data_IF_035865396178
#
_entry.id   IF_035865396178
#
_cell.length_a   1.000
_cell.length_b   1.000
_cell.length_c   1.000
_cell.angle_alpha   90.00
_cell.angle_beta   90.00
_cell.angle_gamma   90.00
#
_symmetry.space_group_name_H-M   'P 1'
#
loop_
_entity.id
_entity.type
_entity.pdbx_description
1 polymer ?
#
# COMPACT_ATOMS: atom_id res chain seq x y z
N UNK A 1 -2.32 18.63 9.21
CA UNK A 1 -3.24 18.57 8.04
C UNK A 1 -4.33 17.91 7.27
N UNK A 2 -5.40 18.79 7.41
CA UNK A 2 -6.64 17.54 7.09
C UNK A 2 -5.97 16.79 5.92
N UNK A 3 -6.69 15.39 5.18
CA UNK A 3 -6.74 14.89 4.28
C UNK A 3 -8.15 14.04 3.93
N UNK A 4 -8.21 13.99 2.97
CA UNK A 4 -9.41 13.51 2.69
C UNK A 4 -9.57 12.47 1.49
N UNK A 5 -9.71 11.39 1.73
CA UNK A 5 -9.57 10.04 0.76
C UNK A 5 -11.21 9.88 0.14
N UNK A 6 -11.24 9.72 -1.02
CA UNK A 6 -12.24 9.37 -2.27
C UNK A 6 -12.38 7.90 -2.36
N UNK A 7 -12.86 7.37 -1.85
CA UNK A 7 -13.34 5.52 -1.72
C UNK A 7 -14.13 5.62 -3.51
N UNK A 8 -13.39 4.10 -4.23
CA UNK A 8 -13.90 3.82 -5.37
C UNK A 8 -15.33 3.27 -4.70
N UNK A 9 -16.27 2.96 -5.75
CA UNK A 9 -17.85 2.42 -5.27
C UNK A 9 -17.89 1.04 -5.18
N UNK A 10 -17.07 0.52 -5.60
CA UNK A 10 -16.75 -1.17 -5.34
C UNK A 10 -15.89 -1.67 -4.40
N UNK A 11 -15.08 -0.32 -3.50
CA UNK A 11 -14.00 -0.58 -2.87
C UNK A 11 -14.77 -0.02 -0.98
N UNK A 12 -15.87 0.17 -0.95
CA UNK A 12 -16.59 0.14 0.22
C UNK A 12 -17.79 -0.54 0.68
N UNK A 13 -18.58 -0.43 1.77
CA UNK A 13 -19.82 -0.74 2.05
C UNK A 13 -20.19 -0.50 3.08
N UNK A 14 -21.63 0.06 3.56
CA UNK A 14 -21.70 0.60 4.52
C UNK A 14 -22.59 -0.36 5.52
N UNK A 15 -22.93 -0.77 6.39
CA UNK A 15 -23.97 -2.07 7.36
C UNK A 15 -24.40 -1.36 8.51
N UNK A 16 -25.66 -1.54 8.80
CA UNK A 16 -26.53 -1.19 10.12
C UNK A 16 -25.99 -2.17 11.07
N UNK A 17 -25.88 -2.12 12.32
CA UNK A 17 -25.89 -3.11 13.36
C UNK A 17 -24.73 -3.97 13.23
N UNK A 18 -25.00 -5.35 13.37
CA UNK A 18 -23.89 -6.51 13.30
C UNK A 18 -23.28 -7.44 12.21
N UNK A 19 -24.03 -6.52 11.02
CA UNK A 19 -23.35 -6.97 9.86
C UNK A 19 -21.92 -6.86 9.35
N UNK A 20 -21.21 -6.64 9.87
CA UNK A 20 -19.91 -6.66 10.23
C UNK A 20 -19.29 -7.24 11.59
N UNK A 21 -18.78 -8.48 11.84
CA UNK A 21 -18.53 -8.92 12.63
C UNK A 21 -16.72 -9.42 12.67
N UNK A 22 -16.09 -8.07 13.76
CA UNK A 22 -14.68 -8.16 13.64
C UNK A 22 -14.40 -8.61 15.03
N UNK A 23 -13.30 -9.89 14.24
CA UNK A 23 -12.86 -11.04 16.02
C UNK A 23 -11.51 -11.39 15.65
N UNK A 24 -10.78 -12.00 16.30
CA UNK A 24 -9.76 -12.75 16.53
C UNK A 24 -9.54 -13.30 15.29
N UNK A 25 -8.84 -13.29 14.36
CA UNK A 25 -7.98 -13.62 12.87
C UNK A 25 -9.02 -13.55 11.81
N UNK A 26 -10.12 -12.92 12.15
CA UNK A 26 -11.19 -12.90 10.94
C UNK A 26 -12.33 -12.12 11.40
N UNK A 27 -12.90 -11.42 10.33
CA UNK A 27 -14.08 -10.64 10.26
C UNK A 27 -14.74 -11.06 8.86
N UNK A 28 -16.02 -11.20 9.40
CA UNK A 28 -17.67 -11.71 8.10
C UNK A 28 -18.14 -10.44 7.79
N UNK A 29 -18.28 -10.47 6.69
CA UNK A 29 -18.75 -9.11 6.11
C UNK A 29 -20.39 -10.30 5.44
N UNK A 30 -21.39 -9.93 5.86
CA UNK A 30 -22.79 -10.36 5.41
C UNK A 30 -23.85 -9.32 4.97
N UNK A 31 -23.21 -8.15 4.40
CA UNK A 31 -23.86 -7.50 3.87
C UNK A 31 -23.58 -7.23 2.27
N UNK A 32 -24.01 -7.28 1.31
CA UNK A 32 -23.88 -6.96 -0.13
C UNK A 32 -23.16 -5.49 0.08
N UNK A 33 -22.13 -4.88 -0.73
CA UNK A 33 -21.49 -3.63 -0.99
C UNK A 33 -22.41 -3.70 -2.23
N UNK A 34 -23.42 -2.87 -1.91
CA UNK A 34 -24.44 -2.10 -2.97
C UNK A 34 -25.38 -0.83 -2.51
N UNK A 35 -25.56 -0.22 -3.22
CA UNK A 35 -26.88 0.99 -3.33
C UNK A 35 -25.89 2.00 -2.29
N UNK A 36 -24.59 2.37 -1.77
CA UNK A 36 -24.03 3.48 -1.59
C UNK A 36 -22.85 3.88 -1.87
N UNK A 37 -22.55 5.08 -2.51
CA UNK A 37 -21.63 5.56 -3.48
C UNK A 37 -21.13 6.65 -2.64
N UNK A 38 -19.81 7.40 -3.26
CA UNK A 38 -18.94 8.65 -3.16
C UNK A 38 -18.96 8.37 -1.59
N UNK A 39 -17.87 7.85 -1.24
CA UNK A 39 -17.74 7.65 0.56
C UNK A 39 -16.26 8.47 0.66
N UNK A 40 -16.01 9.58 1.57
CA UNK A 40 -15.00 10.40 1.89
C UNK A 40 -15.13 9.95 2.93
N UNK A 41 -13.68 9.76 3.03
CA UNK A 41 -12.30 9.46 4.67
C UNK A 41 -12.17 10.86 5.00
N UNK A 42 -12.09 11.48 6.10
CA UNK A 42 -11.75 12.28 6.50
C UNK A 42 -10.84 12.36 7.94
N UNK A 43 -9.04 12.78 7.74
CA UNK A 43 -8.75 12.41 8.65
C UNK A 43 -8.66 13.46 9.78
N UNK A 44 -8.37 13.71 10.61
CA UNK A 44 -8.36 14.86 11.59
C UNK A 44 -7.51 15.99 11.80
N UNK A 45 -7.58 16.79 12.09
CA UNK A 45 -6.58 17.87 11.85
C UNK A 45 -5.28 17.81 12.64
N UNK A 46 -5.31 17.27 13.80
CA UNK A 46 -4.26 16.50 14.73
C UNK A 46 -3.48 15.40 14.34
N UNK A 47 -4.08 14.39 13.49
CA UNK A 47 -3.86 13.33 13.24
C UNK A 47 -2.15 14.01 12.38
N UNK A 48 -0.95 12.84 13.26
CA UNK A 48 0.25 12.89 12.27
C UNK A 48 0.23 12.48 11.42
N UNK A 49 -0.06 11.24 10.82
CA UNK A 49 0.27 10.34 10.25
C UNK A 49 -1.53 10.14 9.00
N UNK A 50 -1.76 10.90 8.69
CA UNK A 50 -3.76 10.70 7.90
C UNK A 50 -3.15 9.45 6.86
N UNK A 51 -1.89 9.30 6.62
CA UNK A 51 -2.15 8.15 5.60
C UNK A 51 -1.88 6.34 6.43
N UNK A 52 -1.64 5.91 7.85
CA UNK A 52 -1.80 5.04 8.25
C UNK A 52 -3.09 5.12 8.99
N UNK A 53 -3.20 4.04 8.68
CA UNK A 53 -5.28 3.52 9.64
C UNK A 53 -4.82 2.67 10.48
N UNK A 54 -4.97 3.09 11.78
CA UNK A 54 -4.52 2.61 13.19
C UNK A 54 -5.71 2.45 14.17
N UNK A 55 -6.22 1.02 14.36
CA UNK A 55 -6.81 0.65 15.26
C UNK A 55 -7.11 1.69 16.70
N UNK A 56 -8.40 2.49 16.68
CA UNK A 56 -8.41 3.50 17.59
C UNK A 56 -8.29 5.16 16.92
N UNK A 57 -7.96 5.05 16.20
CA UNK A 57 -7.89 6.52 15.63
C UNK A 57 -9.47 6.76 15.14
N UNK A 58 -9.91 7.81 14.55
CA UNK A 58 -11.22 8.47 14.51
C UNK A 58 -10.76 9.22 12.98
N UNK A 59 -12.10 8.64 12.49
CA UNK A 59 -11.79 10.28 11.15
C UNK A 59 -13.69 10.65 10.89
N UNK A 60 -13.47 11.46 9.87
CA UNK A 60 -15.14 11.43 9.69
C UNK A 60 -15.28 11.30 8.55
N UNK A 61 -16.73 10.61 8.25
CA UNK A 61 -17.01 10.25 7.18
C UNK A 61 -18.28 10.53 6.87
N UNK A 62 -18.25 10.53 5.12
CA UNK A 62 -19.38 10.99 4.32
C UNK A 62 -19.50 10.08 2.83
N UNK A 63 -21.35 9.81 3.50
CA UNK A 63 -21.41 8.48 1.67
C UNK A 63 -22.66 9.22 1.27
N UNK A 64 -23.09 8.87 0.14
CA UNK A 64 -24.51 8.72 -0.82
C UNK A 64 -24.85 7.53 -1.02
N UNK A 65 -26.49 7.51 -1.48
CA UNK A 65 -26.41 5.90 -1.48
C UNK A 65 -28.16 6.14 -2.01
N UNK A 66 -28.91 5.06 -2.28
CA UNK A 66 -29.98 4.42 -2.73
C UNK A 66 -31.08 4.59 -1.04
N UNK A 67 -30.60 4.27 -0.16
CA UNK A 67 -31.60 4.26 1.17
C UNK A 67 -31.43 6.01 1.50
N UNK A 68 -30.75 6.90 1.27
CA UNK A 68 -30.09 8.25 1.86
C UNK A 68 -28.78 7.76 2.42
N UNK A 69 -27.70 8.88 1.78
CA UNK A 69 -26.20 8.80 2.49
C UNK A 69 -26.36 8.91 4.09
N UNK A 70 -25.18 9.05 4.76
CA UNK A 70 -24.89 9.22 6.15
C UNK A 70 -23.86 10.00 6.32
N UNK A 71 -23.68 11.06 7.69
CA UNK A 71 -21.97 11.37 8.05
C UNK A 71 -22.22 10.52 9.46
N UNK A 72 -20.56 10.70 9.46
CA UNK A 72 -20.21 10.31 10.75
C UNK A 72 -19.02 11.27 11.81
N UNK A 73 -19.05 11.70 12.31
CA UNK A 73 -18.26 12.67 12.79
C UNK A 73 -17.18 12.12 13.37
N UNK A 74 -17.12 10.92 13.75
CA UNK A 74 -15.68 10.61 14.98
C UNK A 74 -15.73 9.05 14.63
N UNK A 75 -15.72 8.50 13.71
CA UNK A 75 -15.80 6.99 13.37
C UNK A 75 -14.52 6.66 13.71
N UNK A 76 -14.51 5.59 15.10
CA UNK A 76 -13.56 4.87 15.51
C UNK A 76 -13.14 3.90 14.09
N UNK A 77 -11.50 3.70 14.24
CA UNK A 77 -10.82 2.11 13.19
C UNK A 77 -11.32 1.22 14.31
N UNK A 78 -12.07 0.10 14.31
CA UNK A 78 -11.91 -1.02 14.63
C UNK A 78 -11.17 -1.95 14.27
N UNK A 79 -10.86 -1.93 13.15
CA UNK A 79 -9.76 -3.45 12.29
C UNK A 79 -9.11 -2.14 11.13
N UNK A 80 -7.81 -2.64 10.86
CA UNK A 80 -6.97 -2.83 10.34
C UNK A 80 -6.33 -3.23 9.43
N UNK A 81 -6.16 -3.83 8.01
CA UNK A 81 -5.20 -5.21 7.47
C UNK A 81 -4.91 -5.12 6.96
N UNK A 82 -4.12 -5.93 5.85
CA UNK A 82 -4.15 -6.22 4.39
C UNK A 82 -5.77 -7.07 3.98
N UNK A 83 -5.82 -6.74 2.95
CA UNK A 83 -7.20 -7.42 2.10
C UNK A 83 -6.27 -8.46 1.60
N UNK A 84 -7.54 -9.36 1.72
CA UNK A 84 -7.49 -10.93 0.86
C UNK A 84 -6.91 -10.60 0.05
N UNK A 85 -5.78 -11.78 -0.48
CA UNK A 85 -4.66 -11.64 -1.60
C UNK A 85 -3.15 -10.81 -0.95
N UNK A 86 -3.57 -9.87 -0.32
CA UNK A 86 -2.11 -9.05 0.57
C UNK A 86 -2.45 -8.04 -0.71
N UNK A 87 -3.25 -7.45 -1.68
CA UNK A 87 -3.22 -6.04 -2.29
C UNK A 87 -4.06 -5.64 -1.34
N UNK A 88 -4.09 -4.05 -1.65
CA UNK A 88 -4.67 -3.54 -0.74
C UNK A 88 -5.01 -3.61 0.67
N UNK A 89 -6.14 -3.09 1.13
CA UNK A 89 -6.31 -3.02 2.89
C UNK A 89 -7.61 -3.20 2.89
N UNK A 90 -7.93 -3.86 4.45
CA UNK A 90 -9.26 -3.83 5.25
C UNK A 90 -9.56 -2.70 6.14
N UNK A 91 -10.14 -1.84 6.20
CA UNK A 91 -10.62 -0.56 7.17
C UNK A 91 -11.88 -0.38 7.54
N UNK A 92 -12.39 -1.20 9.21
CA UNK A 92 -13.38 -0.85 9.28
C UNK A 92 -13.55 -0.11 10.80
N UNK A 93 -14.09 1.09 9.88
CA UNK A 93 -14.98 2.11 11.23
C UNK A 93 -15.98 1.88 11.68
N UNK A 94 -16.22 1.89 13.10
CA UNK A 94 -17.33 1.88 13.76
C UNK A 94 -17.96 3.32 14.13
N UNK A 95 -19.20 3.46 14.08
CA UNK A 95 -19.39 5.35 14.40
C UNK A 95 -21.00 5.46 14.45
N UNK A 96 -21.71 6.41 14.93
CA UNK A 96 -23.26 6.18 15.25
C UNK A 96 -23.44 8.10 13.83
N UNK A 97 -23.87 7.72 13.30
CA UNK A 97 -24.58 8.36 12.08
C UNK A 97 -25.23 9.99 12.70
N UNK A 98 -25.37 10.69 11.99
CA UNK A 98 -26.52 12.00 12.21
C UNK A 98 -27.63 12.05 12.14
N UNK A 99 -28.16 10.34 11.90
CA UNK A 99 -29.73 10.01 12.34
C UNK A 99 -29.88 9.01 13.76
N UNK A 100 -28.75 8.82 14.35
CA UNK A 100 -28.33 8.46 15.79
C UNK A 100 -28.19 6.71 15.74
N UNK A 101 -28.03 6.86 14.03
CA UNK A 101 -27.86 4.65 14.26
C UNK A 101 -26.36 4.59 14.05
N UNK A 102 -25.74 3.00 14.96
CA UNK A 102 -24.48 2.76 14.85
C UNK A 102 -24.20 1.81 13.03
N UNK A 103 -22.94 2.59 12.71
CA UNK A 103 -22.76 1.71 11.57
C UNK A 103 -21.29 1.40 11.41
N UNK A 104 -21.33 0.08 10.64
CA UNK A 104 -19.77 -0.16 10.27
C UNK A 104 -19.76 0.10 8.80
N UNK A 105 -18.75 0.81 8.49
CA UNK A 105 -18.19 0.97 7.09
C UNK A 105 -17.03 0.32 6.90
N UNK A 106 -16.78 -0.37 6.25
CA UNK A 106 -15.42 -1.10 5.48
C UNK A 106 -15.27 -0.30 4.33
N UNK A 107 -13.90 0.16 4.36
CA UNK A 107 -13.23 0.41 3.24
C UNK A 107 -12.36 -0.63 3.11
N UNK A 108 -11.98 -0.76 1.60
CA UNK A 108 -10.86 -2.04 1.16
C UNK A 108 -10.10 -1.03 0.09
N UNK A 109 -9.58 -0.34 0.01
CA UNK A 109 -8.96 0.46 -0.80
C UNK A 109 -7.79 -0.16 -1.43
N UNK A 110 -7.80 0.00 -2.73
CA UNK A 110 -7.31 -1.03 -3.60
C UNK A 110 -7.45 -2.49 -3.91
N UNK A 111 -8.88 -2.72 -3.17
CA UNK A 111 -9.43 -3.93 -3.18
C UNK A 111 -10.77 -3.87 -3.62
N UNK A 112 -11.57 -4.54 -5.30
CA UNK A 112 -12.79 -5.23 -5.36
C UNK A 112 -13.24 -5.82 -4.60
N UNK A 113 -13.93 -4.82 -3.06
CA UNK A 113 -14.66 -5.62 -2.22
C UNK A 113 -16.14 -6.02 -2.96
N UNK A 114 -16.96 -5.97 -4.21
CA UNK A 114 -18.22 -6.08 -4.19
C UNK A 114 -17.63 -7.33 -5.03
N UNK A 115 -16.87 -7.37 -6.11
CA UNK A 115 -16.46 -8.65 -6.84
C UNK A 115 -16.42 -9.69 -5.86
N UNK A 116 -15.38 -9.31 -4.95
CA UNK A 116 -15.03 -10.33 -3.55
C UNK A 116 -15.63 -11.24 -3.08
N UNK A 117 -16.52 -9.94 -3.14
CA UNK A 117 -18.10 -10.64 -1.77
C UNK A 117 -18.78 -11.36 -2.60
N UNK A 118 -19.14 -11.19 -3.80
CA UNK A 118 -20.61 -12.15 -5.08
C UNK A 118 -19.31 -13.10 -5.22
N UNK A 119 -18.14 -13.37 -5.27
CA UNK A 119 -17.58 -14.22 -5.86
C UNK A 119 -17.31 -15.71 -5.03
N UNK A 120 -17.09 -14.80 -3.62
CA UNK A 120 -17.15 -15.82 -2.11
C UNK A 120 -18.67 -15.80 -1.26
N UNK A 121 -19.74 -15.38 -1.90
CA UNK A 121 -20.93 -15.72 -1.49
C UNK A 121 -21.39 -16.83 -1.38
N UNK A 122 -21.88 -17.56 -0.84
CA UNK A 122 -23.00 -18.90 -0.22
C UNK A 122 -24.34 -18.76 0.65
N UNK A 123 -24.90 -18.95 0.43
CA UNK A 123 -26.45 -19.28 0.50
C UNK A 123 -26.31 -19.95 2.33
N UNK A 124 -26.63 -19.06 3.06
CA UNK A 124 -26.36 -19.63 4.57
C UNK A 124 -24.96 -18.97 5.34
N UNK A 125 -23.90 -18.60 4.86
CA UNK A 125 -22.25 -17.92 5.05
C UNK A 125 -22.12 -16.69 4.36
N UNK A 126 -22.04 -15.85 5.73
CA UNK A 126 -21.61 -14.26 4.97
C UNK A 126 -19.90 -14.84 4.20
N UNK A 127 -19.18 -14.09 3.32
CA UNK A 127 -18.32 -14.08 3.28
C UNK A 127 -17.07 -13.48 4.34
N UNK A 128 -16.23 -14.40 4.38
CA UNK A 128 -15.27 -14.16 5.54
C UNK A 128 -13.87 -13.46 4.95
N UNK A 129 -13.32 -12.40 6.17
CA UNK A 129 -11.68 -12.12 5.37
C UNK A 129 -11.05 -13.10 6.74
N UNK A 130 -9.96 -13.39 6.31
CA UNK A 130 -8.67 -13.45 7.25
C UNK A 130 -7.72 -12.50 7.35
N UNK A 131 -7.53 -11.80 8.86
CA UNK A 131 -6.59 -11.21 8.95
C UNK A 131 -5.57 -11.71 9.48
N UNK A 132 -4.09 -11.02 8.62
CA UNK A 132 -3.23 -11.76 8.69
C UNK A 132 -2.06 -11.49 10.23
N UNK A 133 -2.59 -10.13 10.92
CA UNK A 133 -2.30 -9.74 12.14
C UNK A 133 -3.30 -8.63 12.63
N UNK A 134 -3.74 -8.68 13.68
CA UNK A 134 -5.13 -8.32 14.21
C UNK A 134 -4.01 -6.72 15.36
N UNK A 135 -3.11 -6.61 15.22
CA UNK A 135 -3.01 -5.07 15.68
C UNK A 135 -2.03 -4.89 13.68
N UNK A 136 -2.39 -4.82 13.00
CA UNK A 136 -1.56 -4.46 11.79
C UNK A 136 -2.34 -2.91 11.37
N UNK A 137 -1.67 -2.04 11.09
CA UNK A 137 -1.92 -0.79 10.34
C UNK A 137 -1.68 -0.89 9.23
N UNK A 138 -3.17 -0.82 8.57
CA UNK A 138 -2.92 -0.68 7.01
C UNK A 138 -2.23 0.64 6.90
N UNK A 139 -1.60 0.83 6.18
CA UNK A 139 -0.39 1.99 5.52
C UNK A 139 -0.75 2.03 4.13
N UNK A 140 -1.98 3.25 3.84
CA UNK A 140 -1.92 3.68 2.32
C UNK A 140 -0.74 4.36 1.84
N UNK A 141 0.44 3.49 1.65
CA UNK A 141 1.90 4.46 1.67
C UNK A 141 1.96 3.90 -0.25
N UNK A 142 2.48 4.77 -0.80
CA UNK A 142 3.40 4.64 -2.33
C UNK A 142 4.79 4.44 -2.06
N UNK A 143 5.10 3.55 -3.27
CA UNK A 143 6.16 3.43 -3.28
C UNK A 143 7.00 4.41 -2.97
N UNK A 144 8.11 4.23 -2.48
CA UNK A 144 9.14 5.31 -1.87
C UNK A 144 10.36 4.79 -2.01
N UNK A 145 11.57 5.36 -2.26
CA UNK A 145 12.94 5.61 -1.98
C UNK A 145 13.35 6.26 -0.19
N UNK A 146 13.63 5.49 0.28
CA UNK A 146 14.10 6.38 1.69
C UNK A 146 15.37 7.48 0.87
N UNK A 147 15.77 8.26 1.61
CA UNK A 147 16.61 9.54 1.52
C UNK A 147 18.03 8.70 2.05
N UNK A 148 18.86 9.03 1.02
CA UNK A 148 20.60 9.12 1.06
C UNK A 148 20.54 7.28 -0.17
N UNK A 149 19.11 6.97 -0.28
CA UNK A 149 19.49 6.25 -1.62
C UNK A 149 20.11 6.27 -2.82
N UNK A 150 21.36 5.79 -3.18
CA UNK A 150 21.93 6.72 -4.23
C UNK A 150 21.18 5.86 -5.83
N UNK A 151 20.89 6.75 -7.11
CA UNK A 151 19.59 6.13 -7.93
C UNK A 151 21.42 6.10 -9.04
N UNK A 152 21.62 5.70 -9.87
CA UNK A 152 22.32 5.33 -10.86
C UNK A 152 21.86 6.39 -12.60
N UNK A 153 22.87 7.32 -12.27
CA UNK A 153 22.71 8.29 -13.73
C UNK A 153 23.60 8.23 -14.76
N UNK A 154 23.91 8.80 -16.07
CA UNK A 154 24.64 8.49 -17.01
C UNK A 154 25.99 9.52 -16.48
N UNK A 155 26.04 10.08 -15.13
CA UNK A 155 26.95 10.53 -14.64
C UNK A 155 27.37 10.44 -13.59
N UNK A 156 27.19 8.75 -12.79
CA UNK A 156 27.27 8.43 -11.66
C UNK A 156 26.18 8.33 -10.88
N UNK A 157 26.22 7.63 -9.75
CA UNK A 157 24.78 7.66 -8.51
C UNK A 157 24.64 9.17 -8.00
N UNK A 158 23.61 8.97 -7.87
CA UNK A 158 23.42 10.65 -7.10
C UNK A 158 22.34 10.18 -5.97
N UNK A 159 22.09 10.77 -4.79
CA UNK A 159 20.96 10.48 -3.58
C UNK A 159 20.15 10.95 -3.98
N UNK A 160 18.84 10.21 -4.06
CA UNK A 160 17.52 10.30 -4.68
C UNK A 160 16.83 11.61 -4.29
N UNK A 161 17.04 12.21 -3.17
CA UNK A 161 16.60 13.13 -2.51
C UNK A 161 16.87 14.71 -3.40
N UNK A 162 18.05 14.78 -4.30
CA UNK A 162 18.77 15.65 -5.07
C UNK A 162 18.19 15.64 -6.53
N UNK A 163 17.54 14.56 -6.78
CA UNK A 163 17.12 14.66 -8.09
C UNK A 163 15.60 15.04 -8.26
N UNK A 164 15.66 15.77 -9.66
CA UNK A 164 14.76 17.06 -10.38
C UNK A 164 14.00 16.39 -11.43
N UNK A 165 12.56 16.68 -11.20
CA UNK A 165 12.38 16.84 -13.02
C UNK A 165 13.47 16.93 -13.87
N UNK A 166 13.71 16.15 -15.02
CA UNK A 166 14.14 16.51 -16.12
C UNK A 166 15.88 15.78 -15.52
N UNK A 167 15.99 15.51 -14.91
CA UNK A 167 17.10 14.84 -14.42
C UNK A 167 16.96 13.21 -14.78
N UNK A 168 18.45 12.66 -15.81
CA UNK A 168 18.21 11.61 -16.44
C UNK A 168 18.85 10.29 -15.44
N UNK A 169 17.81 9.35 -15.41
CA UNK A 169 18.62 8.03 -14.38
C UNK A 169 18.38 6.69 -15.39
N UNK A 170 19.11 6.23 -14.79
CA UNK A 170 19.58 4.84 -15.85
C UNK A 170 18.26 3.73 -15.46
N UNK A 171 18.07 3.50 -15.96
CA UNK A 171 16.41 2.36 -16.17
C UNK A 171 17.18 1.01 -16.75
N UNK A 172 16.49 -0.17 -16.57
CA UNK A 172 16.87 -1.48 -16.98
C UNK A 172 16.94 -1.67 -18.43
N UNK A 173 15.75 -1.47 -18.79
CA UNK A 173 14.91 -1.69 -20.18
C UNK A 173 15.12 -0.93 -21.50
N UNK A 174 15.29 0.97 -20.82
CA UNK A 174 15.50 1.31 -21.62
C UNK A 174 16.15 2.46 -21.68
N UNK A 175 17.42 2.25 -21.02
CA UNK A 175 18.96 2.99 -21.05
C UNK A 175 18.26 4.10 -19.84
N UNK A 176 18.91 5.67 -20.24
CA UNK A 176 18.87 6.84 -19.44
C UNK A 176 17.04 7.84 -20.39
N UNK A 177 16.76 7.95 -18.78
CA UNK A 177 15.71 8.02 -19.04
C UNK A 177 15.47 9.39 -18.30
N UNK A 178 14.26 10.01 -18.50
CA UNK A 178 14.44 11.78 -18.11
C UNK A 178 13.09 11.41 -16.53
N UNK A 179 13.56 12.13 -15.30
CA UNK A 179 12.27 11.77 -13.94
C UNK A 179 11.59 13.03 -14.51
N UNK A 180 10.15 12.42 -14.69
CA UNK A 180 8.93 13.21 -14.78
C UNK A 180 8.49 14.55 -13.67
N UNK A 181 9.02 13.63 -12.50
CA UNK A 181 8.29 13.99 -11.40
C UNK A 181 9.04 13.62 -10.05
N UNK A 182 8.78 14.70 -8.56
CA UNK A 182 9.67 14.07 -8.03
C UNK A 182 9.00 14.45 -6.31
N UNK A 183 8.61 13.87 -5.81
CA UNK A 183 7.73 14.15 -4.32
C UNK A 183 8.81 13.80 -3.40
N UNK A 184 8.39 14.70 -2.89
CA UNK A 184 9.27 13.93 -1.03
C UNK A 184 8.63 14.28 0.21
N UNK A 185 8.52 13.58 1.26
CA UNK A 185 7.49 13.37 2.30
C UNK A 185 8.67 12.97 3.59
N UNK A 186 8.37 13.79 4.56
CA UNK A 186 9.12 13.67 6.23
C UNK A 186 8.17 13.07 6.84
N UNK A 187 8.02 11.80 7.61
CA UNK A 187 7.46 11.38 8.92
C UNK A 187 8.03 10.30 9.58
N UNK A 188 7.19 9.58 10.54
CA UNK A 188 7.78 8.79 11.28
C UNK A 188 8.30 7.72 10.46
N UNK A 189 8.97 6.87 11.07
CA UNK A 189 9.69 5.33 9.97
C UNK A 189 9.85 4.77 11.14
N UNK A 190 8.32 4.33 11.81
CA UNK A 190 7.57 3.30 12.97
C UNK A 190 6.71 2.75 12.49
N UNK A 191 6.06 1.33 12.88
CA UNK A 191 5.16 0.53 12.54
C UNK A 191 4.90 0.08 10.99
N UNK A 192 4.04 0.28 10.39
CA UNK A 192 3.75 0.10 8.77
C UNK A 192 4.97 1.19 7.87
N UNK A 193 5.12 2.33 8.53
CA UNK A 193 6.32 3.17 8.13
C UNK A 193 7.64 3.17 8.50
N UNK A 194 8.08 2.12 8.74
CA UNK A 194 9.34 1.40 8.94
C UNK A 194 10.13 1.19 8.04
N UNK A 195 11.10 1.42 7.03
CA UNK A 195 11.44 1.03 6.13
C UNK A 195 12.51 -0.37 6.58
N UNK A 196 12.46 -1.05 5.18
CA UNK A 196 12.94 -2.40 5.12
C UNK A 196 14.52 -1.97 4.24
N UNK A 197 15.28 -2.60 5.11
CA UNK A 197 16.96 -2.39 5.39
C UNK A 197 17.17 -3.32 4.47
N UNK A 198 18.13 -3.64 3.23
CA UNK A 198 18.63 -4.24 2.50
C UNK A 198 20.26 -4.41 2.60
N UNK A 199 20.60 -5.18 3.51
CA UNK A 199 22.42 -5.18 2.96
C UNK A 199 22.73 -5.26 2.07
N UNK A 200 24.16 -4.81 2.06
CA UNK A 200 24.92 -5.20 0.68
C UNK A 200 24.66 -6.33 0.17
N UNK A 201 24.49 -6.78 -0.73
CA UNK A 201 24.78 -7.96 -1.51
C UNK A 201 23.40 -8.88 -1.39
N UNK A 202 22.26 -7.92 -0.62
CA UNK A 202 20.82 -8.74 -0.51
C UNK A 202 20.08 -9.33 -1.79
N UNK A 203 20.31 -8.36 -2.80
CA UNK A 203 19.21 -8.11 -4.39
C UNK A 203 20.45 -7.55 -5.10
N UNK A 204 21.44 -7.52 -5.18
CA UNK A 204 22.55 -7.50 -6.05
C UNK A 204 22.79 -5.92 -5.78
N UNK A 205 22.38 -5.09 -4.91
CA UNK A 205 22.86 -3.89 -4.78
C UNK A 205 24.16 -3.58 -3.48
N UNK A 206 25.25 -2.71 -3.85
CA UNK A 206 26.79 -2.71 -3.61
C UNK A 206 26.59 -1.91 -2.18
N UNK A 207 25.87 -0.65 -1.94
CA UNK A 207 25.51 0.09 -1.03
C UNK A 207 24.03 -0.51 -0.36
N UNK A 208 24.28 -0.19 1.67
CA UNK A 208 22.86 -0.52 1.91
C UNK A 208 21.70 0.43 1.41
N UNK A 209 20.59 -0.28 0.99
CA UNK A 209 19.01 0.29 0.83
C UNK A 209 17.87 0.45 1.61
N UNK A 210 17.44 1.34 1.52
CA UNK A 210 16.51 1.33 2.58
C UNK A 210 15.19 2.05 1.81
N UNK A 211 13.98 0.98 1.26
CA UNK A 211 12.86 1.14 1.06
C UNK A 211 11.27 1.57 2.00
N UNK A 212 10.41 1.51 1.43
CA UNK A 212 9.38 1.64 1.93
C UNK A 212 8.95 0.02 1.79
N UNK A 213 8.16 -0.63 2.72
CA UNK A 213 7.82 -1.86 2.67
C UNK A 213 6.79 -2.44 1.44
N UNK A 214 5.94 -1.50 1.01
CA UNK A 214 5.85 -1.81 -0.66
C UNK A 214 6.67 -1.35 -1.52
N UNK A 215 7.67 -0.61 -1.73
CA UNK A 215 8.23 -0.63 -2.97
C UNK A 215 8.46 -2.11 -3.58
N UNK A 216 8.37 -2.45 -4.55
CA UNK A 216 9.09 -3.37 -5.21
C UNK A 216 10.32 -3.81 -6.11
N UNK A 217 10.57 -4.66 -5.56
CA UNK A 217 12.07 -4.82 -6.40
C UNK A 217 12.61 -5.83 -7.46
N UNK A 218 13.34 -5.92 -8.55
CA UNK A 218 12.72 -6.90 -9.24
C UNK A 218 13.87 -7.97 -8.89
N UNK A 219 12.75 -9.35 -8.96
CA UNK A 219 13.36 -11.01 -8.67
C UNK A 219 13.47 -11.87 -9.48
N UNK A 220 14.68 -11.82 -10.32
CA UNK A 220 14.53 -13.20 -11.37
C UNK A 220 14.34 -14.54 -10.72
N UNK A 221 13.59 -15.65 -11.22
CA UNK A 221 13.57 -16.78 -10.18
C UNK A 221 12.63 -17.88 -11.24
N UNK A 222 13.15 -19.03 -10.87
CA UNK A 222 12.58 -20.33 -11.98
C UNK A 222 11.59 -20.69 -11.20
N UNK A 223 10.80 -20.73 -10.21
CA UNK A 223 9.53 -20.17 -9.36
C UNK A 223 8.72 -19.58 -9.95
N UNK A 224 9.06 -17.92 -10.27
CA UNK A 224 8.18 -17.34 -10.82
C UNK A 224 7.98 -17.37 -12.54
N UNK A 225 9.02 -18.04 -13.28
CA UNK A 225 8.53 -18.95 -14.32
C UNK A 225 8.21 -19.45 -14.58
N UNK A 226 8.20 -20.57 -13.52
CA UNK A 226 7.02 -22.00 -13.85
C UNK A 226 5.79 -21.16 -12.79
N UNK A 227 5.25 -20.16 -12.52
CA UNK A 227 3.93 -19.99 -11.67
C UNK A 227 2.98 -18.76 -12.48
N UNK A 228 3.95 -17.77 -12.98
CA UNK A 228 3.75 -16.68 -13.48
C UNK A 228 3.95 -16.72 -15.17
N UNK A 229 5.01 -17.94 -15.72
CA UNK A 229 4.88 -17.66 -17.14
C UNK A 229 5.95 -16.52 -16.99
N UNK A 230 6.61 -15.80 -16.29
CA UNK A 230 7.45 -14.71 -16.02
C UNK A 230 8.87 -15.04 -15.68
N UNK A 231 9.69 -14.84 -15.91
CA UNK A 231 11.40 -15.13 -15.73
C UNK A 231 11.65 -14.25 -14.27
N UNK A 232 10.92 -12.75 -14.43
CA UNK A 232 11.36 -11.76 -13.83
C UNK A 232 10.00 -11.05 -13.43
N UNK A 233 10.11 -10.79 -12.17
CA UNK A 233 8.72 -10.23 -11.36
C UNK A 233 8.64 -9.47 -10.42
N UNK A 234 8.21 -8.18 -10.00
CA UNK A 234 7.78 -7.67 -8.85
C UNK A 234 7.28 -7.62 -7.91
N UNK A 235 8.28 -7.74 -6.62
CA UNK A 235 7.84 -8.50 -5.31
C UNK A 235 8.52 -7.01 -4.37
N UNK A 236 7.18 -7.18 -3.31
CA UNK A 236 6.86 -5.73 -2.35
C UNK A 236 8.82 -6.17 -1.20
N UNK A 237 9.36 -5.32 -0.81
CA UNK A 237 10.29 -5.10 -0.06
C UNK A 237 9.96 -5.91 0.94
N UNK A 238 9.07 -5.80 1.95
CA UNK A 238 8.21 -6.58 2.68
C UNK A 238 8.53 -8.17 2.70
N UNK A 239 8.00 -8.52 1.46
CA UNK A 239 8.13 -10.26 1.53
C UNK A 239 9.36 -10.19 1.18
N UNK A 240 10.58 -9.60 1.37
CA UNK A 240 12.34 -10.23 1.33
C UNK A 240 12.68 -10.29 2.64
N UNK A 241 11.87 -9.88 3.73
CA UNK A 241 12.33 -10.58 5.15
C UNK A 241 12.78 -11.46 5.79
N UNK A 242 14.28 -11.59 6.01
CA UNK A 242 14.78 -12.94 6.17
C UNK A 242 15.19 -12.48 7.88
N UNK A 243 15.26 -11.12 8.62
CA UNK A 243 15.68 -10.57 9.82
C UNK A 243 17.25 -10.56 10.03
N UNK A 244 17.81 -11.04 8.73
CA UNK A 244 18.85 -11.09 9.16
C UNK A 244 19.84 -9.64 7.88
N UNK A 245 19.79 -10.51 6.63
CA UNK A 245 20.19 -9.51 5.85
C UNK A 245 19.22 -8.54 5.26
N UNK A 246 17.79 -8.76 5.35
CA UNK A 246 16.81 -8.01 4.97
C UNK A 246 15.65 -7.92 6.15
N UNK A 247 15.81 -6.72 7.00
CA UNK A 247 14.96 -6.32 8.03
C UNK A 247 14.25 -5.04 8.05
N UNK A 248 13.38 -5.02 8.93
CA UNK A 248 13.13 -3.60 8.99
C UNK A 248 13.78 -2.72 10.10
N UNK A 249 14.35 -1.56 10.11
CA UNK A 249 14.57 -0.75 10.35
C UNK A 249 14.10 0.27 10.70
N UNK A 250 12.94 0.27 12.14
CA UNK A 250 12.66 1.77 12.70
C UNK A 250 13.32 2.68 12.93
N UNK A 251 13.09 4.38 12.43
CA UNK A 251 13.48 4.97 13.16
C UNK A 251 12.66 6.28 13.16
N UNK A 252 12.52 7.00 14.21
CA UNK A 252 11.84 8.31 14.19
C UNK A 252 11.43 9.52 13.39
N UNK A 253 12.79 9.43 12.49
CA UNK A 253 12.10 10.20 11.33
C UNK A 253 13.07 9.34 10.47
N UNK A 254 12.07 9.77 9.20
CA UNK A 254 12.75 9.10 7.63
C UNK A 254 11.69 10.31 6.73
N UNK A 255 12.44 10.17 5.75
CA UNK A 255 12.31 11.09 4.52
C UNK A 255 11.91 10.12 3.33
N UNK A 256 10.99 9.99 2.54
CA UNK A 256 10.85 9.38 1.61
C UNK A 256 10.42 10.00 0.08
N UNK A 257 11.09 9.89 -0.41
CA UNK A 257 11.01 10.02 -2.04
C UNK A 257 10.61 9.49 -3.39
N UNK A 258 9.37 9.56 -3.97
CA UNK A 258 8.84 9.52 -5.26
C UNK A 258 9.41 9.52 -6.07
N UNK A 259 9.34 8.68 -7.41
CA UNK A 259 10.38 9.33 -8.61
C UNK A 259 9.02 8.81 -9.94
N UNK A 260 8.38 9.78 -10.27
CA UNK A 260 7.65 9.18 -10.83
C UNK A 260 8.73 9.35 -12.92
N UNK A 261 8.12 8.48 -14.04
CA UNK A 261 9.19 8.56 -14.65
C UNK A 261 7.80 8.68 -15.93
N UNK A 262 8.14 8.43 -16.86
CA UNK A 262 7.03 8.33 -18.26
C UNK A 262 6.38 7.06 -18.33
N UNK A 263 6.98 6.07 -18.29
CA UNK A 263 6.43 5.03 -17.76
C UNK A 263 6.87 4.46 -16.54
N UNK A 264 6.14 3.17 -16.31
CA UNK A 264 6.85 2.31 -15.28
C UNK A 264 8.42 1.54 -15.83
N UNK A 265 9.44 2.21 -14.99
CA UNK A 265 10.91 1.95 -14.95
C UNK A 265 10.99 1.03 -14.07
N UNK A 266 12.14 0.28 -14.05
CA UNK A 266 13.31 -0.30 -13.23
C UNK A 266 14.71 0.11 -12.99
N UNK A 267 14.65 0.98 -12.10
CA UNK A 267 15.87 1.66 -12.08
C UNK A 267 17.31 1.06 -11.00
N UNK A 268 18.54 1.37 -11.61
CA UNK A 268 19.16 0.75 -10.37
C UNK A 268 19.65 1.93 -9.45
N UNK A 269 19.29 1.67 -8.24
CA UNK A 269 19.42 1.97 -6.99
C UNK A 269 20.35 1.19 -6.13
N UNK A 270 21.11 2.21 -4.92
CA UNK A 270 22.24 1.46 -4.59
C UNK A 270 23.46 0.75 -5.03
N UNK A 271 23.85 1.02 -6.27
CA UNK A 271 24.52 0.63 -7.37
C UNK A 271 24.58 -0.87 -7.68
N UNK A 272 23.25 -1.00 -7.93
CA UNK A 272 22.74 -2.61 -8.81
C UNK A 272 21.77 -3.29 -8.29
N UNK A 273 20.85 -2.57 -7.57
CA UNK A 273 19.35 -2.95 -6.99
C UNK A 273 18.67 -2.37 -7.61
N UNK A 274 18.03 -3.55 -8.39
CA UNK A 274 16.77 -3.54 -9.66
C UNK A 274 15.48 -2.86 -8.64
N UNK A 275 15.35 -1.54 -8.94
CA UNK A 275 13.90 -1.08 -7.99
C UNK A 275 12.86 -0.26 -8.99
N UNK A 276 11.78 -0.42 -8.39
CA UNK A 276 10.59 0.25 -9.25
C UNK A 276 10.60 1.63 -9.65
N UNK A 277 10.07 2.53 -10.56
CA UNK A 277 9.65 3.82 -10.49
C UNK A 277 8.61 3.59 -9.77
N UNK A 278 7.85 4.93 -9.85
CA UNK A 278 6.57 5.19 -9.32
C UNK A 278 5.38 4.56 -10.19
N UNK A 279 4.81 3.42 -9.90
CA UNK A 279 3.72 3.00 -10.88
C UNK A 279 2.36 4.09 -10.40
N UNK A 280 2.03 4.86 -11.22
CA UNK A 280 0.22 5.75 -10.59
C UNK A 280 -0.62 4.57 -11.07
N UNK A 281 -1.08 4.78 -9.72
CA UNK A 281 -2.39 3.77 -9.81
C UNK A 281 -3.57 4.92 -8.58
N UNK A 282 -4.90 4.11 -8.37
CA UNK A 282 -5.75 4.60 -8.06
C UNK A 282 -4.95 5.48 -6.31
N UNK A 283 -4.20 4.50 -6.15
CA UNK A 283 -3.58 4.89 -4.41
C UNK A 283 -2.51 6.05 -5.17
N UNK A 284 -1.57 6.22 -5.60
CA UNK A 284 -0.31 7.43 -5.92
C UNK A 284 -1.96 8.20 -6.50
N UNK A 285 -2.85 8.32 -6.72
CA UNK A 285 -3.64 9.34 -8.13
C UNK A 285 -4.36 10.35 -6.14
N UNK A 286 -4.75 8.95 -5.62
CA UNK A 286 -5.20 9.68 -3.91
C UNK A 286 -4.27 10.19 -3.34
N UNK A 287 -3.23 9.35 -2.97
CA UNK A 287 -1.85 9.94 -2.15
C UNK A 287 -1.50 11.80 -2.38
N UNK A 288 -0.80 11.44 -3.76
CA UNK A 288 -0.47 12.35 -4.57
C UNK A 288 -1.68 13.71 -4.76
N UNK A 289 -2.72 12.96 -5.41
CA UNK A 289 -3.39 14.06 -5.91
C UNK A 289 -3.54 15.06 -6.68
N UNK A 290 -3.50 16.56 -6.13
CA UNK A 290 -3.32 17.61 -7.43
C UNK A 290 -1.32 17.85 -7.61
N UNK A 291 -0.81 17.29 -6.55
CA UNK A 291 0.65 17.37 -7.26
C UNK A 291 1.10 16.21 -7.76
N UNK A 292 0.28 15.08 -8.87
CA UNK A 292 0.60 14.57 -9.44
C UNK A 292 0.38 15.12 -11.08
N UNK A 293 1.23 15.35 -11.66
CA UNK A 293 0.76 15.70 -13.02
C UNK A 293 0.22 14.89 -14.06
N UNK A 294 -0.85 15.86 -14.99
CA UNK A 294 -1.67 15.20 -15.56
C UNK A 294 -1.30 14.19 -16.66
N UNK A 295 -0.39 14.54 -16.80
CA UNK A 295 0.61 13.97 -17.70
C UNK A 295 0.94 11.97 -16.90
N UNK A 296 0.34 12.00 -15.67
CA UNK A 296 0.67 10.70 -14.93
C UNK A 296 -0.75 9.52 -15.27
N UNK A 297 -0.53 9.34 -16.70
CA UNK A 297 -2.11 8.01 -16.73
C UNK A 297 -1.75 7.07 -16.04
N UNK A 298 -2.26 6.06 -16.37
CA UNK A 298 -2.58 4.69 -16.05
C UNK A 298 -0.83 4.10 -16.95
N UNK A 299 -0.38 4.01 -16.41
CA UNK A 299 1.00 2.94 -16.75
C UNK A 299 0.60 1.53 -16.72
N UNK A 300 1.12 0.89 -17.64
CA UNK A 300 1.37 -0.60 -17.23
C UNK A 300 2.59 -0.95 -16.74
N UNK A 301 2.42 -1.72 -15.66
CA UNK A 301 4.06 -2.53 -15.10
C UNK A 301 4.71 -2.70 -15.29
N UNK A 302 6.12 -2.29 -15.44
CA UNK A 302 7.03 -3.47 -16.66
C UNK A 302 7.31 -4.33 -16.49
N UNK A 303 6.95 -5.36 -15.57
CA UNK A 303 6.78 -6.72 -14.85
C UNK A 303 5.60 -6.94 -14.30
N UNK A 304 5.33 -8.24 -14.38
CA UNK A 304 4.24 -8.93 -13.59
C UNK A 304 4.61 -8.56 -12.01
N UNK A 305 3.15 -7.90 -11.80
CA UNK A 305 3.69 -7.09 -9.90
C UNK A 305 2.81 -8.52 -9.02
N UNK A 306 3.66 -9.49 -8.47
CA UNK A 306 2.92 -10.44 -7.24
C UNK A 306 2.68 -9.72 -6.08
N UNK A 307 1.69 -10.00 -5.14
CA UNK A 307 0.96 -9.81 -4.05
C UNK A 307 1.91 -10.67 -2.93
N UNK A 308 2.21 -9.81 -1.80
CA UNK A 308 2.62 -10.42 -0.56
C UNK A 308 3.25 -12.25 -0.30
N UNK A 309 1.87 -12.75 -0.84
CA UNK A 309 1.87 -14.09 -0.72
C UNK A 309 2.43 -14.79 -1.36
N UNK A 310 2.16 -14.71 -2.81
CA UNK A 310 2.81 -15.12 -4.45
C UNK A 310 4.51 -14.75 -4.12
N UNK A 311 4.92 -13.35 -3.63
CA UNK A 311 6.10 -13.25 -3.33
C UNK A 311 6.87 -14.06 -2.59
N UNK A 312 6.16 -14.82 -1.12
CA UNK A 312 6.50 -15.84 -0.51
C UNK A 312 6.92 -17.17 -1.06
N UNK A 313 6.08 -17.63 -2.13
CA UNK A 313 5.93 -18.37 -2.96
C UNK A 313 7.01 -18.57 -4.10
N UNK A 314 7.53 -17.01 -4.52
CA UNK A 314 8.45 -17.17 -6.17
C UNK A 314 9.63 -16.98 -4.57
N UNK A 315 10.16 -16.09 -3.35
CA UNK A 315 11.19 -16.23 -2.67
C UNK A 315 11.52 -17.22 -1.87
N UNK A 316 10.60 -18.38 -2.04
CA UNK A 316 11.09 -19.25 -0.98
C UNK A 316 11.27 -19.12 0.92
N UNK A 317 10.49 -17.32 0.88
CA UNK A 317 10.83 -16.97 2.59
C UNK A 317 10.00 -17.74 3.22
N UNK A 318 10.41 -18.02 4.48
CA UNK A 318 9.33 -18.72 5.13
C UNK A 318 8.38 -17.54 5.65
N UNK A 319 7.50 -17.64 6.37
CA UNK A 319 6.78 -16.84 7.04
C UNK A 319 7.27 -16.24 7.96
N UNK A 320 7.97 -14.76 8.38
CA UNK A 320 8.06 -14.20 9.97
C UNK A 320 6.98 -15.25 11.03
N UNK A 321 8.04 -16.29 12.23
CA UNK A 321 7.67 -17.00 13.14
C UNK A 321 6.56 -15.50 13.49
N UNK A 322 5.16 -15.78 14.66
CA UNK A 322 4.91 -15.24 14.73
C UNK A 322 5.37 -14.60 15.93
N UNK A 323 5.32 -13.18 15.95
CA UNK A 323 5.87 -12.35 17.20
C UNK A 323 4.99 -12.77 18.38
N UNK A 324 5.50 -13.51 19.98
CA UNK A 324 4.71 -13.32 20.71
C UNK A 324 3.86 -12.65 21.29
N UNK A 325 2.53 -12.64 21.39
CA UNK A 325 2.14 -11.79 22.00
C UNK A 325 2.43 -10.81 23.25
N UNK A 326 2.53 -9.58 23.06
CA UNK A 326 3.05 -8.90 24.76
C UNK A 326 2.15 -8.24 25.32
#
# INVERSE_FOLDING_TARGET
>A
MVKMFEAVDNEFAVATGRNVNSGPGRSTFDYPPNGTFNLVVTSHPDDTNPNLFEPGETYSLGWTGNGGGGTIQNATIIRSDAAPGGDGGIIVFEGVTDRGELVHVVWTPDFDLEGWYWDNFSAGASPGFHTVDQNAAYSHQVVCFAAGTRIATPRGARPVEVLRPGDMVMTRDHGPQPVVWVARREGTGLGANAPVLFAPGSIGNRAPLRLSQQHRVLIGSAMAELMFAAPEVLVPARALIDGQAVRLMPCARITYVHLLMGRHEILDAADGAPCESLLPGDVAEAILGADLPACAGRFHAARPVLTYREALCVTGARLPPRLPAL
#
